data_IF_412683213497
#
_entry.id   IF_412683213497
#
_cell.length_a   1.000
_cell.length_b   1.000
_cell.length_c   1.000
_cell.angle_alpha   90.00
_cell.angle_beta   90.00
_cell.angle_gamma   90.00
#
_symmetry.space_group_name_H-M   'P 1'
#
loop_
_entity.id
_entity.type
_entity.pdbx_description
1 polymer ?
#
# COMPACT_ATOMS: atom_id res chain seq x y z
N UNK A 1 -31.25 16.42 9.08
CA UNK A 1 -32.60 16.19 8.46
C UNK A 1 -33.06 16.51 9.75
N UNK A 2 -33.49 15.77 10.82
CA UNK A 2 -33.79 15.37 11.80
C UNK A 2 -33.79 16.76 12.59
N UNK A 3 -32.37 16.81 13.27
CA UNK A 3 -31.75 17.98 14.20
C UNK A 3 -32.03 19.07 13.42
N UNK A 4 -32.53 19.33 12.03
CA UNK A 4 -32.91 20.89 11.68
C UNK A 4 -34.51 21.06 12.15
N UNK A 5 -35.58 19.61 12.05
CA UNK A 5 -36.27 19.67 12.44
C UNK A 5 -36.98 20.00 13.57
N UNK A 6 -36.00 19.61 14.84
CA UNK A 6 -36.28 19.63 16.14
C UNK A 6 -36.14 21.16 16.68
N UNK A 7 -34.68 21.95 16.22
CA UNK A 7 -34.33 23.04 16.71
C UNK A 7 -34.79 23.99 15.36
N UNK A 8 -34.98 25.14 15.89
CA UNK A 8 -35.05 26.31 15.14
C UNK A 8 -34.73 26.97 14.22
N UNK A 9 -33.14 26.48 14.85
CA UNK A 9 -31.91 27.29 14.00
C UNK A 9 -30.85 26.28 14.99
N UNK A 10 -29.62 26.25 14.16
CA UNK A 10 -28.61 25.87 14.92
C UNK A 10 -27.51 27.29 14.79
N UNK A 11 -27.89 28.19 14.87
CA UNK A 11 -27.23 28.76 15.09
C UNK A 11 -25.98 29.66 16.24
N UNK A 12 -24.63 29.11 16.45
CA UNK A 12 -24.22 29.14 17.38
C UNK A 12 -23.91 30.91 17.71
N UNK A 13 -24.58 32.00 16.71
CA UNK A 13 -23.80 32.98 17.04
C UNK A 13 -24.21 34.08 16.34
N UNK A 14 -25.24 35.24 16.24
CA UNK A 14 -26.26 36.11 16.23
C UNK A 14 -25.49 36.69 14.98
N UNK A 15 -24.54 36.79 15.03
CA UNK A 15 -23.66 37.57 13.72
C UNK A 15 -23.52 36.82 12.42
N UNK A 16 -23.87 36.16 12.40
CA UNK A 16 -23.83 35.06 10.97
C UNK A 16 -25.08 35.50 10.05
N UNK A 17 -26.14 35.79 10.37
CA UNK A 17 -27.77 35.96 10.31
C UNK A 17 -28.19 37.17 10.09
N UNK A 18 -27.87 38.00 11.15
CA UNK A 18 -27.99 39.30 11.34
C UNK A 18 -27.36 40.06 11.34
N UNK A 19 -27.88 41.36 10.81
CA UNK A 19 -26.95 42.35 10.06
C UNK A 19 -26.12 43.04 10.91
N UNK A 20 -25.33 43.48 11.13
CA UNK A 20 -24.25 44.16 11.82
C UNK A 20 -23.14 45.43 11.55
N UNK A 21 -22.94 46.22 12.26
CA UNK A 21 -21.91 47.51 12.07
C UNK A 21 -20.95 46.76 11.17
N UNK A 22 -20.48 45.64 11.07
CA UNK A 22 -19.09 45.68 10.39
C UNK A 22 -19.28 45.13 9.14
N UNK A 23 -20.41 44.71 8.66
CA UNK A 23 -20.17 44.51 7.49
C UNK A 23 -20.15 43.03 6.77
N UNK A 24 -19.85 42.62 5.66
CA UNK A 24 -19.24 41.74 4.89
C UNK A 24 -17.96 41.46 4.76
N UNK A 25 -16.98 42.54 5.10
CA UNK A 25 -15.38 42.37 5.51
C UNK A 25 -15.00 42.35 6.79
N UNK A 26 -15.70 41.99 8.00
CA UNK A 26 -15.27 41.70 9.03
C UNK A 26 -14.54 40.57 9.07
N UNK A 27 -13.77 40.79 9.40
CA UNK A 27 -12.87 39.52 9.70
C UNK A 27 -13.05 37.83 10.46
N UNK A 28 -14.18 38.50 11.59
CA UNK A 28 -14.53 37.88 12.77
C UNK A 28 -16.07 36.82 12.03
N UNK A 29 -16.41 37.84 11.28
CA UNK A 29 -17.46 37.03 10.49
C UNK A 29 -16.85 35.96 9.76
N UNK A 30 -16.18 36.08 8.90
CA UNK A 30 -15.17 35.09 7.61
C UNK A 30 -15.13 33.88 8.71
N UNK A 31 -14.35 34.19 10.20
CA UNK A 31 -14.00 32.58 10.62
C UNK A 31 -15.00 31.79 10.69
N UNK A 32 -16.28 32.50 11.17
CA UNK A 32 -17.77 32.20 11.99
C UNK A 32 -18.13 31.46 10.81
N UNK A 33 -18.33 32.15 9.27
CA UNK A 33 -18.87 31.50 8.48
C UNK A 33 -18.08 30.19 7.85
N UNK A 34 -16.97 30.14 8.53
CA UNK A 34 -16.12 28.62 8.05
C UNK A 34 -16.36 27.61 9.05
N UNK A 35 -16.72 28.27 10.32
CA UNK A 35 -16.89 27.12 11.38
C UNK A 35 -17.92 26.98 11.17
N UNK A 36 -19.29 27.44 10.94
CA UNK A 36 -20.46 27.47 10.95
C UNK A 36 -21.15 26.19 9.56
N UNK A 37 -20.23 26.67 8.30
CA UNK A 37 -20.09 25.74 7.23
C UNK A 37 -19.55 24.26 7.47
N UNK A 38 -18.46 24.32 8.51
CA UNK A 38 -18.21 23.24 8.25
C UNK A 38 -18.80 22.00 9.39
N UNK A 39 -19.43 22.94 10.35
CA UNK A 39 -20.42 21.89 11.64
C UNK A 39 -21.73 21.67 10.39
N UNK A 40 -22.04 22.47 9.95
CA UNK A 40 -23.29 21.78 8.78
C UNK A 40 -23.09 20.82 7.92
N UNK A 41 -21.50 20.61 7.24
CA UNK A 41 -21.46 19.81 7.20
C UNK A 41 -21.17 18.48 7.55
N UNK A 42 -20.52 18.01 8.49
CA UNK A 42 -20.88 17.24 9.53
C UNK A 42 -22.57 16.78 10.47
N UNK A 43 -23.01 17.32 10.36
CA UNK A 43 -24.71 17.64 10.62
C UNK A 43 -25.47 17.18 9.76
N UNK A 44 -25.22 17.61 8.61
CA UNK A 44 -25.71 17.01 6.77
C UNK A 44 -25.12 15.28 6.60
N UNK A 45 -24.06 14.99 7.04
CA UNK A 45 -23.66 13.80 7.00
C UNK A 45 -24.01 12.50 7.74
N UNK A 46 -24.61 13.33 9.00
CA UNK A 46 -25.13 12.23 10.12
C UNK A 46 -26.39 12.31 9.83
N UNK A 47 -27.18 10.49 9.64
CA UNK A 47 -28.16 9.91 9.48
C UNK A 47 -28.80 9.48 10.99
N UNK A 48 -30.15 9.40 10.80
CA UNK A 48 -30.81 8.76 11.81
C UNK A 48 -30.28 6.68 12.43
N UNK A 49 -29.60 6.74 11.53
CA UNK A 49 -29.11 5.18 11.41
C UNK A 49 -27.58 5.45 12.45
N UNK A 50 -26.90 6.47 12.31
CA UNK A 50 -25.41 6.77 13.09
C UNK A 50 -25.93 6.91 14.21
N UNK A 51 -27.32 7.50 14.43
CA UNK A 51 -27.63 7.87 16.26
C UNK A 51 -28.24 6.47 16.84
N UNK A 52 -28.99 5.48 16.04
CA UNK A 52 -29.71 4.80 16.40
C UNK A 52 -28.46 3.15 16.35
N UNK A 53 -27.46 3.32 15.69
CA UNK A 53 -26.51 2.05 15.68
C UNK A 53 -25.28 2.61 16.15
N UNK A 54 -24.65 2.36 17.48
CA UNK A 54 -23.66 2.43 17.83
C UNK A 54 -22.90 2.38 16.88
N UNK A 55 -21.79 3.19 16.60
CA UNK A 55 -21.08 3.48 15.64
C UNK A 55 -19.98 1.73 15.70
N UNK A 56 -21.06 1.06 14.72
CA UNK A 56 -20.16 -0.77 14.64
C UNK A 56 -18.47 0.04 14.37
N UNK A 57 -17.55 -0.33 15.66
CA UNK A 57 -16.66 -0.26 15.46
C UNK A 57 -15.70 -1.09 14.98
N UNK A 58 -15.12 -0.91 13.17
CA UNK A 58 -14.76 -1.62 13.03
C UNK A 58 -13.30 -1.57 13.22
N UNK A 59 -12.59 -2.92 13.41
CA UNK A 59 -11.35 -3.34 13.47
C UNK A 59 -10.69 -3.68 12.33
N UNK A 60 -9.90 -2.88 11.72
CA UNK A 60 -9.38 -2.35 10.11
C UNK A 60 -8.18 -3.54 10.54
N UNK A 61 -7.78 -4.57 10.02
CA UNK A 61 -6.51 -5.72 10.00
C UNK A 61 -5.98 -5.44 8.28
N UNK A 62 -6.59 -4.55 7.62
CA UNK A 62 -6.07 -4.68 6.22
C UNK A 62 -5.25 -3.82 5.66
N UNK A 63 -4.11 -3.17 6.13
CA UNK A 63 -3.24 -1.83 5.82
C UNK A 63 -2.57 -2.14 4.63
N UNK A 64 -2.31 -3.32 4.29
CA UNK A 64 -1.61 -3.80 3.35
C UNK A 64 -2.59 -3.55 2.15
N UNK A 65 -3.68 -3.88 1.74
CA UNK A 65 -4.82 -3.09 0.55
C UNK A 65 -4.30 -2.01 0.79
N UNK A 66 -5.04 -1.02 1.77
CA UNK A 66 -4.75 0.45 1.75
C UNK A 66 -4.40 1.26 3.28
N UNK A 67 -4.26 2.22 3.12
CA UNK A 67 -4.75 2.85 4.84
C UNK A 67 -4.87 4.24 4.41
N UNK A 68 -6.28 4.51 5.74
CA UNK A 68 -6.64 5.72 5.85
C UNK A 68 -5.95 6.97 5.83
N UNK A 69 -5.88 8.26 4.93
CA UNK A 69 -5.37 9.64 4.92
C UNK A 69 -4.83 9.30 6.48
N UNK A 70 -3.62 10.51 6.91
CA UNK A 70 -3.50 10.81 7.71
C UNK A 70 -4.29 12.29 7.75
N UNK A 71 -4.76 12.71 8.92
CA UNK A 71 -5.70 13.94 9.30
C UNK A 71 -4.82 15.04 8.91
N UNK A 72 -3.78 15.11 9.37
CA UNK A 72 -2.56 15.90 8.96
C UNK A 72 -2.08 16.56 7.64
N UNK A 73 -1.65 15.09 7.21
CA UNK A 73 -2.08 14.69 5.79
C UNK A 73 -3.03 15.60 4.88
N UNK A 74 -4.40 14.97 5.20
CA UNK A 74 -5.29 15.52 4.78
C UNK A 74 -5.57 17.44 4.50
N UNK A 75 -5.26 17.98 6.03
CA UNK A 75 -5.10 19.48 6.33
C UNK A 75 -4.02 20.53 5.08
N UNK A 76 -3.02 19.06 5.29
CA UNK A 76 -2.08 20.07 4.01
C UNK A 76 -2.73 19.76 2.64
N UNK A 77 -3.23 19.03 2.53
CA UNK A 77 -4.07 18.86 1.35
C UNK A 77 -5.28 19.83 1.09
N UNK A 78 -5.91 20.17 1.62
CA UNK A 78 -7.19 20.62 1.19
C UNK A 78 -7.13 22.40 0.66
N UNK A 79 -5.98 22.72 1.36
CA UNK A 79 -6.33 24.45 0.33
C UNK A 79 -5.75 24.14 -0.78
N UNK A 80 -5.40 22.94 -1.68
CA UNK A 80 -4.98 23.06 -2.82
C UNK A 80 -5.89 22.24 -3.29
N UNK A 81 -7.04 21.94 -3.16
CA UNK A 81 -8.27 22.21 -3.87
C UNK A 81 -9.35 23.04 -3.89
N UNK A 82 -8.77 24.56 -3.34
CA UNK A 82 -10.22 25.23 -3.73
C UNK A 82 -9.27 26.37 -3.59
N UNK A 83 -8.47 27.33 -2.45
CA UNK A 83 -7.64 28.07 -2.43
C UNK A 83 -6.44 28.84 -3.29
N UNK A 84 -5.84 27.69 -3.33
CA UNK A 84 -4.31 27.20 -3.77
C UNK A 84 -4.65 26.40 -5.19
N UNK A 85 -5.69 26.44 -5.88
CA UNK A 85 -6.34 25.65 -7.22
C UNK A 85 -4.97 25.86 -8.16
N UNK A 86 -4.44 26.58 -8.18
CA UNK A 86 -3.06 27.25 -9.44
C UNK A 86 -2.83 25.77 -9.78
N UNK A 87 -2.66 25.73 -11.12
CA UNK A 87 -1.73 25.13 -12.61
C UNK A 87 0.08 24.97 -11.94
N UNK A 88 0.80 24.22 -11.96
CA UNK A 88 2.20 24.39 -11.44
C UNK A 88 2.71 24.56 -12.57
N UNK A 89 2.27 24.21 -14.14
CA UNK A 89 3.05 25.29 -15.12
C UNK A 89 2.51 26.33 -15.58
N UNK A 90 1.70 27.07 -14.52
CA UNK A 90 1.32 28.65 -15.06
C UNK A 90 2.48 29.67 -14.79
N UNK A 91 3.11 30.20 -15.36
CA UNK A 91 3.97 31.62 -15.23
C UNK A 91 3.13 32.27 -13.79
N UNK A 92 1.89 32.52 -13.62
CA UNK A 92 1.24 33.45 -12.74
C UNK A 92 1.43 33.08 -11.07
N UNK A 93 1.33 34.21 -10.28
CA UNK A 93 1.26 33.83 -8.62
C UNK A 93 0.98 32.70 -8.31
N UNK A 94 -0.24 31.85 -8.48
CA UNK A 94 -0.70 31.02 -8.06
C UNK A 94 -0.51 29.61 -8.67
N UNK A 95 -0.16 29.58 -9.64
CA UNK A 95 1.21 28.78 -10.69
C UNK A 95 2.34 28.65 -9.92
N UNK A 96 3.02 29.70 -9.75
CA UNK A 96 4.02 29.70 -8.92
C UNK A 96 4.19 29.17 -7.20
N UNK A 97 2.78 29.52 -7.08
CA UNK A 97 2.42 28.82 -5.31
C UNK A 97 2.70 27.02 -5.38
N UNK A 98 1.84 26.49 -6.55
CA UNK A 98 1.04 25.28 -6.61
C UNK A 98 3.17 24.69 -7.61
N UNK A 99 3.57 25.29 -7.83
CA UNK A 99 5.26 24.93 -8.24
C UNK A 99 5.96 24.60 -7.09
N UNK A 100 5.90 25.61 -5.92
CA UNK A 100 6.40 25.80 -4.61
C UNK A 100 6.47 24.35 -3.94
N UNK A 101 4.88 24.24 -3.89
CA UNK A 101 4.48 23.48 -2.93
C UNK A 101 4.73 21.90 -3.85
N UNK A 102 4.81 21.78 -5.18
CA UNK A 102 5.22 20.27 -5.85
C UNK A 102 6.63 20.09 -5.48
N UNK A 103 7.71 21.33 -6.06
CA UNK A 103 9.00 20.65 -5.61
C UNK A 103 9.89 20.54 -4.03
N UNK A 104 8.81 21.26 -3.12
CA UNK A 104 8.71 20.75 -1.65
C UNK A 104 8.40 19.53 -1.53
N UNK A 105 7.19 19.33 -1.91
CA UNK A 105 7.08 17.40 -2.04
C UNK A 105 8.01 16.67 -2.91
N UNK A 106 8.11 16.81 -3.57
CA UNK A 106 9.36 16.26 -4.16
C UNK A 106 10.63 15.83 -3.63
N UNK A 107 11.16 17.29 -2.89
CA UNK A 107 12.24 17.00 -1.67
C UNK A 107 11.68 15.92 -0.89
N UNK A 108 10.91 16.63 -0.18
CA UNK A 108 10.46 15.32 0.98
C UNK A 108 10.35 13.63 0.48
N UNK A 109 10.05 13.70 -0.78
CA UNK A 109 10.23 11.87 -1.38
C UNK A 109 11.40 11.83 -1.35
N UNK A 110 12.44 12.51 -2.34
CA UNK A 110 13.70 12.44 -2.20
C UNK A 110 14.59 12.27 -1.10
N UNK A 111 14.32 12.66 -0.24
CA UNK A 111 15.06 12.54 1.22
C UNK A 111 14.22 11.53 2.24
N UNK A 112 13.75 11.05 1.77
CA UNK A 112 13.01 9.65 2.75
C UNK A 112 13.58 8.20 2.04
N UNK A 113 14.14 8.94 0.79
CA UNK A 113 14.69 7.26 -0.09
C UNK A 113 16.27 7.60 0.07
N UNK A 114 16.83 8.62 0.36
CA UNK A 114 18.41 9.01 0.27
C UNK A 114 18.15 9.37 -1.62
N UNK A 115 17.45 9.61 -2.55
CA UNK A 115 16.92 10.29 -3.63
C UNK A 115 18.01 11.68 -3.81
N UNK A 116 17.72 11.81 -5.38
CA UNK A 116 18.26 13.46 -5.34
C UNK A 116 16.72 14.11 -5.86
N UNK A 117 15.82 15.05 -5.68
CA UNK A 117 14.61 15.85 -6.69
C UNK A 117 14.68 15.48 -7.81
N UNK A 118 15.62 15.65 -8.71
CA UNK A 118 15.42 15.29 -10.08
C UNK A 118 15.63 13.98 -10.51
N UNK A 119 15.32 12.68 -9.63
CA UNK A 119 15.23 11.35 -9.70
C UNK A 119 13.77 10.96 -9.08
N UNK A 120 13.27 12.01 -8.83
CA UNK A 120 11.85 11.56 -8.54
C UNK A 120 10.73 11.90 -9.63
N UNK A 121 9.83 10.98 -9.94
CA UNK A 121 8.72 11.73 -10.63
C UNK A 121 7.38 11.14 -10.72
N UNK A 122 6.26 11.76 -10.46
CA UNK A 122 5.14 11.79 -9.35
C UNK A 122 4.36 11.21 -10.75
N UNK A 123 3.30 9.90 -10.33
CA UNK A 123 3.28 9.28 -11.08
C UNK A 123 1.00 8.92 -10.40
N UNK A 124 0.03 8.18 -11.17
CA UNK A 124 -0.71 7.83 -10.49
C UNK A 124 -0.72 6.75 -9.30
N UNK A 125 0.03 6.07 -9.31
CA UNK A 125 0.20 5.34 -8.27
C UNK A 125 1.68 3.75 -8.72
N UNK A 126 1.23 3.11 -7.90
CA UNK A 126 2.42 2.09 -7.71
C UNK A 126 2.13 1.16 -9.11
N UNK A 127 0.90 0.59 -9.59
CA UNK A 127 1.08 0.45 -11.04
C UNK A 127 1.21 0.87 -12.39
N UNK A 128 1.49 2.37 -12.28
CA UNK A 128 1.72 3.28 -13.09
C UNK A 128 3.40 3.10 -13.22
N UNK A 129 3.80 3.11 -12.23
CA UNK A 129 5.17 3.70 -11.81
C UNK A 129 5.76 2.10 -12.27
N UNK A 130 5.30 0.69 -11.66
CA UNK A 130 6.28 -0.61 -12.20
C UNK A 130 5.79 -0.52 -13.42
N UNK A 131 4.72 -0.30 -14.48
CA UNK A 131 4.55 -0.38 -15.69
C UNK A 131 5.60 0.72 -16.68
N UNK A 132 5.90 1.73 -16.35
CA UNK A 132 6.76 2.67 -16.43
C UNK A 132 8.42 2.21 -16.21
N UNK A 133 8.70 1.54 -15.35
CA UNK A 133 9.70 1.37 -14.97
C UNK A 133 10.14 0.37 -16.05
N UNK A 134 9.56 -0.83 -15.71
CA UNK A 134 9.63 -2.41 -16.91
C UNK A 134 9.43 -1.95 -18.00
N UNK A 135 8.55 -1.51 -18.63
CA UNK A 135 8.35 -0.96 -20.40
C UNK A 135 9.35 -0.32 -20.39
N UNK A 136 9.09 1.09 -20.00
CA UNK A 136 10.14 1.95 -20.35
C UNK A 136 11.93 1.66 -19.88
N UNK A 137 12.62 0.62 -19.61
CA UNK A 137 13.81 0.10 -19.63
C UNK A 137 13.66 -0.94 -20.85
N UNK A 138 12.68 -2.18 -20.93
CA UNK A 138 12.41 -2.99 -21.57
C UNK A 138 12.49 -2.28 -23.30
N UNK A 139 11.89 -1.29 -23.35
CA UNK A 139 11.93 -0.52 -25.34
C UNK A 139 12.97 0.42 -25.28
N UNK A 140 13.49 1.16 -24.00
CA UNK A 140 14.70 1.80 -24.29
C UNK A 140 15.93 0.82 -24.63
N UNK A 141 15.97 0.12 -23.70
CA UNK A 141 17.31 -0.39 -23.84
C UNK A 141 17.12 -2.20 -24.63
N UNK A 142 16.41 -2.46 -25.65
CA UNK A 142 15.88 -3.20 -26.35
C UNK A 142 17.02 -3.51 -27.18
N UNK A 143 17.77 -2.49 -27.87
CA UNK A 143 19.19 -3.33 -28.51
C UNK A 143 20.07 -3.84 -27.85
N UNK A 144 20.23 -3.53 -26.74
CA UNK A 144 21.33 -4.27 -25.41
C UNK A 144 21.24 -5.76 -25.20
N UNK A 145 19.75 -5.44 -25.37
CA UNK A 145 19.37 -7.58 -25.13
C UNK A 145 17.92 -7.44 -24.57
N UNK A 146 17.08 -8.28 -24.48
CA UNK A 146 15.24 -8.73 -24.71
C UNK A 146 15.62 -9.81 -23.55
N UNK A 147 16.06 -10.24 -22.47
CA UNK A 147 16.45 -10.99 -21.03
C UNK A 147 15.64 -9.96 -20.00
N UNK A 148 14.32 -10.19 -19.87
CA UNK A 148 14.52 -9.45 -18.45
C UNK A 148 14.21 -10.83 -16.77
N UNK A 149 14.41 -10.30 -15.90
CA UNK A 149 14.14 -10.96 -14.59
C UNK A 149 12.96 -10.57 -13.78
N UNK A 150 12.46 -11.27 -13.51
CA UNK A 150 11.28 -11.21 -11.73
C UNK A 150 11.35 -12.46 -10.78
N UNK A 151 10.24 -12.19 -9.98
CA UNK A 151 9.98 -13.25 -9.18
C UNK A 151 8.46 -13.83 -9.33
N UNK A 152 8.55 -15.33 -8.93
CA UNK A 152 7.21 -15.52 -9.33
C UNK A 152 6.13 -15.20 -8.67
N UNK A 153 6.39 -14.48 -7.31
CA UNK A 153 5.44 -14.08 -6.41
C UNK A 153 5.08 -11.98 -6.26
N UNK A 154 5.61 -11.46 -7.42
CA UNK A 154 5.06 -9.74 -7.45
C UNK A 154 3.48 -10.08 -7.56
N UNK A 155 3.74 -8.19 -7.13
CA UNK A 155 1.98 -8.11 -8.17
C UNK A 155 2.11 -7.94 -8.81
N UNK A 156 -0.10 -8.12 -9.75
CA UNK A 156 0.05 -8.38 -10.73
C UNK A 156 0.26 -7.32 -11.44
N UNK A 157 0.94 -6.00 -10.98
CA UNK A 157 0.76 -4.98 -12.26
C UNK A 157 2.69 -4.99 -12.53
N UNK A 158 3.24 -5.88 -11.96
CA UNK A 158 4.23 -6.51 -12.16
C UNK A 158 4.63 -7.36 -13.38
N UNK A 159 3.77 -8.81 -12.94
CA UNK A 159 3.92 -9.85 -13.73
C UNK A 159 2.92 -9.69 -14.46
N UNK A 160 2.18 -9.06 -15.21
CA UNK A 160 0.76 -9.27 -15.99
C UNK A 160 1.37 -7.92 -17.17
N UNK A 161 2.56 -7.40 -16.50
CA UNK A 161 3.32 -6.33 -16.72
C UNK A 161 4.56 -7.24 -18.18
N UNK A 162 5.15 -8.07 -17.08
CA UNK A 162 6.25 -9.53 -17.86
C UNK A 162 5.32 -9.87 -18.64
N UNK A 163 4.68 -10.67 -18.73
CA UNK A 163 3.39 -11.35 -19.69
C UNK A 163 3.05 -10.16 -21.32
N UNK A 164 3.04 -9.24 -20.75
CA UNK A 164 2.56 -8.07 -22.20
C UNK A 164 3.98 -7.97 -22.90
N UNK A 165 5.52 -8.01 -21.87
CA UNK A 165 6.55 -8.00 -22.60
C UNK A 165 7.23 -9.20 -23.65
N UNK A 166 6.39 -10.23 -22.52
CA UNK A 166 6.95 -11.80 -23.37
C UNK A 166 6.44 -11.46 -24.75
N UNK A 167 4.86 -11.15 -24.61
CA UNK A 167 4.06 -11.09 -26.34
C UNK A 167 4.74 -10.37 -26.90
N UNK A 168 5.62 -9.32 -26.46
CA UNK A 168 6.33 -8.20 -27.67
C UNK A 168 7.51 -8.53 -27.99
N UNK A 169 7.90 -10.17 -27.51
CA UNK A 169 9.30 -10.86 -28.29
C UNK A 169 10.26 -10.55 -27.30
N UNK A 170 9.98 -10.10 -26.10
CA UNK A 170 10.97 -10.06 -24.64
C UNK A 170 11.00 -11.53 -24.54
N UNK A 171 12.20 -11.99 -23.72
CA UNK A 171 12.30 -13.41 -23.11
C UNK A 171 12.29 -12.90 -21.66
N UNK A 172 11.03 -13.58 -20.89
CA UNK A 172 11.30 -13.44 -18.85
C UNK A 172 11.57 -14.85 -18.00
N UNK A 173 12.57 -14.67 -17.42
CA UNK A 173 12.88 -15.35 -16.30
C UNK A 173 12.15 -15.50 -14.79
N UNK A 174 12.01 -16.26 -14.16
CA UNK A 174 11.06 -16.03 -13.07
C UNK A 174 12.08 -17.06 -11.70
N UNK A 175 12.57 -16.25 -11.02
CA UNK A 175 12.92 -16.35 -9.85
C UNK A 175 11.91 -17.23 -8.73
N UNK A 176 12.53 -18.48 -8.09
CA UNK A 176 11.70 -18.75 -7.17
C UNK A 176 11.98 -18.23 -5.52
N UNK A 177 11.05 -18.82 -5.00
CA UNK A 177 11.45 -18.43 -3.48
C UNK A 177 11.24 -19.49 -2.81
N UNK A 178 12.25 -19.29 -1.53
CA UNK A 178 11.73 -20.35 -0.44
C UNK A 178 10.56 -20.20 0.06
N UNK A 179 10.51 -21.45 1.01
CA UNK A 179 9.19 -21.76 1.90
C UNK A 179 9.12 -20.40 2.77
N UNK A 180 9.92 -19.54 3.27
CA UNK A 180 9.63 -18.33 3.91
C UNK A 180 9.65 -17.35 2.81
N UNK A 181 9.59 -17.18 1.74
CA UNK A 181 9.71 -16.80 0.82
C UNK A 181 10.34 -15.76 0.31
N UNK A 182 11.50 -15.96 0.71
CA UNK A 182 13.19 -15.52 0.12
C UNK A 182 13.22 -15.27 -1.56
N UNK A 183 13.67 -14.60 -2.50
CA UNK A 183 14.17 -15.16 -3.44
C UNK A 183 15.48 -14.73 -3.19
N UNK A 184 16.90 -16.24 -3.89
CA UNK A 184 18.57 -16.42 -3.65
C UNK A 184 19.01 -15.32 -4.85
N UNK A 185 19.88 -14.72 -4.42
CA UNK A 185 20.76 -14.06 -5.08
C UNK A 185 22.10 -15.31 -5.72
N UNK A 186 22.01 -16.25 -5.32
CA UNK A 186 22.50 -17.41 -6.09
C UNK A 186 21.82 -18.03 -7.25
N UNK A 187 20.72 -17.95 -7.18
CA UNK A 187 19.74 -18.71 -7.80
C UNK A 187 19.90 -17.35 -9.15
N UNK A 188 19.45 -15.97 -8.82
CA UNK A 188 19.51 -15.29 -9.75
C UNK A 188 20.87 -14.45 -10.67
N UNK A 189 22.74 -15.51 -10.07
CA UNK A 189 23.51 -15.09 -10.77
C UNK A 189 23.32 -16.55 -11.73
N UNK A 190 22.87 -17.52 -11.49
CA UNK A 190 23.09 -18.65 -12.23
C UNK A 190 21.60 -18.41 -13.78
N UNK A 191 20.74 -17.78 -13.27
CA UNK A 191 19.79 -17.50 -14.66
C UNK A 191 19.98 -16.10 -14.86
N UNK A 192 21.07 -15.27 -14.54
CA UNK A 192 21.17 -13.94 -15.33
C UNK A 192 22.23 -14.09 -16.57
N UNK A 193 21.93 -13.50 -17.68
CA UNK A 193 22.68 -13.74 -18.75
C UNK A 193 23.17 -12.58 -19.08
N UNK A 194 24.23 -12.49 -20.11
CA UNK A 194 24.67 -11.57 -21.14
C UNK A 194 23.63 -10.19 -21.45
N UNK A 195 22.68 -10.83 -22.03
CA UNK A 195 21.62 -9.54 -22.90
C UNK A 195 20.37 -9.48 -21.71
N UNK A 196 20.56 -9.73 -20.27
CA UNK A 196 19.50 -9.34 -19.37
C UNK A 196 19.88 -7.81 -18.93
N UNK A 197 18.61 -7.27 -19.66
CA UNK A 197 18.82 -5.51 -19.08
C UNK A 197 18.00 -4.95 -17.55
N UNK A 198 17.26 -5.70 -17.21
CA UNK A 198 16.40 -5.27 -16.12
C UNK A 198 16.17 -6.90 -15.31
N UNK A 199 16.43 -6.90 -13.94
CA UNK A 199 15.85 -7.06 -12.77
C UNK A 199 15.41 -6.84 -12.27
N UNK A 200 14.06 -7.23 -11.82
CA UNK A 200 12.79 -6.54 -10.75
C UNK A 200 12.41 -7.42 -9.98
N UNK A 201 12.53 -7.10 -8.66
CA UNK A 201 12.24 -8.17 -7.64
C UNK A 201 11.45 -7.21 -6.75
N UNK A 202 10.28 -7.51 -5.83
CA UNK A 202 9.62 -6.64 -5.26
C UNK A 202 10.40 -6.62 -3.88
N UNK A 203 10.59 -5.17 -3.21
CA UNK A 203 11.33 -5.06 -2.11
C UNK A 203 10.83 -5.83 -0.71
N UNK A 204 9.27 -5.94 -0.64
CA UNK A 204 8.75 -6.82 0.24
C UNK A 204 7.21 -6.96 -0.29
N UNK A 205 7.04 -8.57 0.25
CA UNK A 205 5.50 -9.10 -0.05
C UNK A 205 4.55 -8.43 0.84
N UNK A 206 3.18 -8.40 -0.50
CA UNK A 206 2.26 -7.59 0.92
C UNK A 206 1.39 -8.91 1.04
N UNK A 207 1.66 -9.87 1.13
CA UNK A 207 0.90 -11.21 1.62
C UNK A 207 1.29 -11.42 3.01
N UNK A 208 2.67 -12.01 2.62
CA UNK A 208 3.71 -13.00 3.54
C UNK A 208 4.23 -11.56 4.54
N UNK A 209 4.63 -10.68 3.85
CA UNK A 209 5.60 -9.74 4.55
C UNK A 209 6.73 -9.54 4.18
N UNK A 210 7.56 -10.84 4.14
CA UNK A 210 9.09 -11.27 4.02
C UNK A 210 9.81 -9.84 2.90
N UNK A 211 10.44 -9.22 3.29
CA UNK A 211 11.70 -8.50 2.92
C UNK A 211 12.48 -9.39 2.37
N UNK A 212 12.79 -8.89 0.83
CA UNK A 212 13.78 -9.48 0.57
C UNK A 212 15.31 -9.08 0.29
N UNK A 213 16.27 -9.65 0.07
CA UNK A 213 17.70 -9.11 0.09
C UNK A 213 18.02 -8.01 -1.20
N UNK A 214 17.37 -7.12 -0.99
CA UNK A 214 17.39 -5.91 -1.83
C UNK A 214 18.98 -5.77 -2.75
N UNK A 215 19.97 -5.59 -1.44
CA UNK A 215 21.40 -5.34 -1.51
C UNK A 215 21.95 -5.62 -2.46
N UNK A 216 21.76 -7.73 -2.06
CA UNK A 216 22.58 -8.67 -2.51
C UNK A 216 22.01 -8.84 -4.25
N UNK A 217 21.00 -8.53 -4.50
CA UNK A 217 20.13 -8.85 -5.27
C UNK A 217 21.19 -7.96 -6.67
N UNK A 218 20.61 -6.53 -6.03
CA UNK A 218 20.93 -5.48 -6.85
C UNK A 218 22.32 -5.40 -7.45
N UNK A 219 23.52 -5.65 -6.50
CA UNK A 219 24.79 -6.47 -6.77
C UNK A 219 24.85 -7.59 -7.91
N UNK A 220 24.12 -8.32 -7.67
CA UNK A 220 24.51 -9.29 -8.91
C UNK A 220 23.65 -8.48 -10.54
N UNK A 221 22.44 -8.12 -10.41
CA UNK A 221 22.14 -7.28 -11.48
C UNK A 221 23.45 -6.55 -12.68
N UNK A 222 24.01 -5.68 -11.00
CA UNK A 222 24.99 -4.48 -11.81
C UNK A 222 25.68 -5.51 -11.97
N UNK A 223 26.84 -6.70 -11.78
CA UNK A 223 28.32 -7.27 -11.90
C UNK A 223 27.64 -8.16 -13.17
N UNK A 224 26.65 -8.18 -14.13
CA UNK A 224 25.91 -8.53 -15.19
C UNK A 224 25.74 -7.29 -16.13
N UNK A 225 25.66 -5.97 -15.79
CA UNK A 225 25.45 -4.44 -16.52
C UNK A 225 23.71 -5.06 -16.63
N UNK A 226 23.06 -5.30 -15.94
CA UNK A 226 21.34 -5.09 -16.02
C UNK A 226 21.29 -4.25 -15.15
N UNK A 227 19.79 -3.18 -15.04
CA UNK A 227 19.17 -2.38 -14.61
C UNK A 227 19.08 -3.54 -13.12
N UNK A 228 18.53 -2.69 -11.80
CA UNK A 228 17.69 -3.20 -11.06
C UNK A 228 16.47 -2.52 -10.42
N UNK A 229 15.18 -3.19 -10.47
CA UNK A 229 14.04 -2.59 -9.94
C UNK A 229 13.51 -2.97 -9.00
N UNK A 230 12.89 -2.22 -8.20
CA UNK A 230 12.46 -2.74 -6.99
C UNK A 230 10.87 -2.20 -6.41
N UNK A 231 9.89 -3.06 -6.28
CA UNK A 231 8.46 -2.59 -5.97
C UNK A 231 8.82 -2.81 -4.69
N UNK A 232 8.65 -1.48 -4.56
CA UNK A 232 8.82 -1.12 -3.07
C UNK A 232 7.74 -0.27 -2.41
N UNK A 233 6.36 -0.44 -2.62
CA UNK A 233 5.01 -0.09 -2.23
C UNK A 233 4.54 -0.80 -0.95
N UNK A 234 5.24 -1.42 -0.35
CA UNK A 234 4.88 -2.21 0.83
C UNK A 234 6.00 -1.58 1.82
N UNK A 235 7.39 -1.67 1.05
CA UNK A 235 8.26 -1.46 2.05
C UNK A 235 8.53 0.45 2.50
N UNK A 236 8.26 1.00 1.31
CA UNK A 236 8.11 2.74 1.65
C UNK A 236 7.39 3.34 2.76
N UNK A 237 8.38 3.82 3.91
CA UNK A 237 7.59 4.35 4.94
C UNK A 237 7.22 3.34 5.92
N UNK A 238 7.63 1.96 5.85
CA UNK A 238 7.84 0.69 6.85
C UNK A 238 9.00 0.25 6.96
N UNK A 239 10.27 0.45 6.13
CA UNK A 239 11.71 -0.09 6.20
C UNK A 239 12.53 1.27 5.93
N UNK A 240 13.41 1.37 6.21
CA UNK A 240 14.69 1.84 5.69
C UNK A 240 15.42 1.66 4.77
N UNK A 241 15.12 2.61 3.31
CA UNK A 241 15.64 2.35 2.42
C UNK A 241 16.74 3.91 1.82
N UNK A 242 17.84 3.64 1.48
CA UNK A 242 19.00 4.30 0.81
C UNK A 242 18.98 3.80 -0.85
N UNK A 243 17.87 4.33 -1.62
CA UNK A 243 18.49 3.98 -3.31
C UNK A 243 19.81 3.60 -3.79
N UNK A 244 20.72 4.37 -2.79
CA UNK A 244 22.51 4.89 -3.18
C UNK A 244 22.99 3.65 -2.77
N UNK A 245 22.92 2.97 -1.48
CA UNK A 245 23.87 2.31 -0.44
C UNK A 245 22.82 0.81 -1.22
N UNK A 246 22.02 0.45 -0.88
CA UNK A 246 21.30 -0.51 -1.84
C UNK A 246 21.71 -0.98 -3.40
N UNK A 247 21.85 0.20 -4.34
CA UNK A 247 22.36 -0.22 -5.58
C UNK A 247 21.26 -0.21 -6.36
N UNK A 248 19.93 0.53 -6.16
CA UNK A 248 18.37 0.76 -6.89
C UNK A 248 18.53 1.92 -7.58
N UNK A 249 18.32 1.20 -8.86
CA UNK A 249 18.24 1.86 -10.11
C UNK A 249 16.97 2.83 -10.23
N UNK A 250 15.92 2.09 -10.23
CA UNK A 250 14.29 2.36 -10.16
C UNK A 250 13.66 1.98 -8.78
N UNK A 251 12.76 2.63 -8.73
CA UNK A 251 11.60 2.29 -6.99
C UNK A 251 10.58 2.51 -7.23
N UNK A 252 9.33 1.70 -7.32
CA UNK A 252 8.41 2.24 -7.56
C UNK A 252 7.33 1.93 -5.73
N UNK A 253 7.06 3.27 -5.95
CA UNK A 253 5.69 3.56 -4.79
C UNK A 253 4.39 4.12 -4.90
N UNK A 254 3.50 4.13 -3.55
CA UNK A 254 2.45 4.81 -3.74
C UNK A 254 2.03 5.40 -2.37
N UNK A 255 1.33 6.38 -2.63
CA UNK A 255 1.26 7.14 -1.20
C UNK A 255 0.41 6.22 0.11
N UNK A 256 -0.75 5.66 -0.83
CA UNK A 256 -1.61 5.18 0.07
C UNK A 256 -1.31 4.25 1.08
N UNK A 257 -0.27 3.65 0.86
CA UNK A 257 0.55 2.45 1.82
C UNK A 257 1.07 3.46 3.14
N UNK A 258 1.51 4.44 2.89
CA UNK A 258 2.13 5.24 3.69
C UNK A 258 1.46 6.32 4.86
N UNK A 259 -0.21 5.72 4.71
CA UNK A 259 -1.29 7.00 5.31
C UNK A 259 -1.26 8.20 4.40
N UNK A 260 -0.98 8.31 2.94
CA UNK A 260 -1.47 9.04 2.39
C UNK A 260 -2.00 8.99 1.37
N UNK A 261 -2.63 10.30 0.45
CA UNK A 261 -3.89 9.62 -0.41
C UNK A 261 -4.03 8.35 -1.62
N UNK A 262 -5.12 8.27 -1.48
CA UNK A 262 -5.02 7.20 -3.20
C UNK A 262 -5.12 7.72 -4.14
N UNK A 263 -4.72 7.30 -5.12
CA UNK A 263 -4.28 8.24 -7.06
C UNK A 263 -2.86 8.96 -6.95
N UNK A 264 -2.31 8.75 -6.32
CA UNK A 264 -0.97 8.91 -6.31
C UNK A 264 0.48 8.31 -5.86
N UNK A 265 0.86 8.21 -6.52
CA UNK A 265 2.70 7.29 -6.49
C UNK A 265 4.05 8.28 -7.26
N UNK A 266 4.73 7.32 -7.01
CA UNK A 266 6.16 7.68 -7.45
C UNK A 266 7.04 6.84 -8.22
N UNK A 267 7.37 7.48 -9.33
CA UNK A 267 9.18 6.21 -9.80
C UNK A 267 10.05 7.15 -9.28
N UNK A 268 10.98 6.24 -8.64
CA UNK A 268 12.72 7.10 -8.55
C UNK A 268 13.30 6.41 -10.12
N UNK A 269 14.05 7.32 -10.24
CA UNK A 269 14.78 6.88 -11.43
C UNK A 269 15.92 7.31 -11.64
N UNK A 270 16.90 6.67 -11.14
CA UNK A 270 18.54 7.04 -10.63
C UNK A 270 19.37 7.70 -12.02
N UNK A 271 19.98 8.96 -11.62
CA UNK A 271 20.68 9.71 -12.61
C UNK A 271 21.48 9.07 -13.86
N UNK A 272 20.94 9.63 -15.29
CA UNK A 272 21.62 8.58 -15.88
C UNK A 272 20.99 7.30 -16.45
N UNK A 273 19.89 6.75 -16.01
CA UNK A 273 18.77 5.59 -16.37
C UNK A 273 18.05 6.66 -17.54
N UNK A 274 17.80 5.90 -18.27
CA UNK A 274 16.47 7.17 -19.07
C UNK A 274 15.57 5.54 -20.17
N UNK A 275 14.37 5.70 -18.82
CA UNK A 275 13.18 5.18 -19.68
C UNK A 275 12.48 5.35 -20.30
N UNK A 276 12.29 4.65 -21.65
CA UNK A 276 11.03 4.98 -22.53
C UNK A 276 9.69 5.56 -21.49
N UNK A 277 9.00 6.89 -22.02
CA UNK A 277 8.07 7.71 -21.25
C UNK A 277 7.14 6.42 -21.65
N UNK A 278 6.10 6.34 -20.63
CA UNK A 278 4.63 5.38 -20.98
C UNK A 278 3.81 6.30 -21.33
N UNK A 279 3.54 7.54 -20.75
CA UNK A 279 2.29 8.52 -20.94
C UNK A 279 2.99 9.92 -21.68
N UNK A 280 2.83 9.71 -23.32
CA UNK A 280 3.28 10.96 -24.16
C UNK A 280 1.95 12.17 -23.93
N UNK A 281 2.74 13.77 -23.82
CA UNK A 281 1.74 14.60 -23.85
C UNK A 281 2.47 15.49 -23.99
N UNK A 282 1.89 16.83 -22.91
CA UNK A 282 2.55 17.76 -22.22
C UNK A 282 4.06 17.58 -21.24
N UNK A 283 4.86 18.69 -21.22
CA UNK A 283 6.03 18.36 -20.57
C UNK A 283 6.24 18.53 -19.11
N UNK A 284 5.24 17.66 -18.56
CA UNK A 284 4.97 17.66 -16.74
C UNK A 284 6.04 16.65 -16.87
N UNK A 285 6.48 16.81 -15.26
CA UNK A 285 7.42 15.87 -14.89
C UNK A 285 8.95 16.04 -15.95
N UNK A 286 9.62 16.58 -16.29
CA UNK A 286 10.38 17.72 -16.88
C UNK A 286 10.43 16.64 -18.20
N UNK A 287 8.85 16.52 -18.78
CA UNK A 287 8.57 16.06 -20.48
C UNK A 287 8.90 14.46 -20.52
N UNK A 288 8.67 13.64 -18.93
CA UNK A 288 9.12 11.71 -19.09
C UNK A 288 7.36 12.05 -18.71
N UNK A 289 6.27 12.46 -18.00
CA UNK A 289 5.67 11.73 -17.77
C UNK A 289 4.30 12.89 -17.53
N UNK A 290 3.53 12.96 -18.81
CA UNK A 290 2.32 14.02 -19.17
C UNK A 290 1.04 13.81 -17.92
N UNK A 291 0.73 15.09 -18.17
CA UNK A 291 -0.82 15.31 -17.21
C UNK A 291 -0.51 16.29 -16.47
N UNK A 292 -1.99 16.73 -16.08
CA UNK A 292 -1.74 17.73 -14.98
C UNK A 292 -1.43 17.60 -14.08
N UNK A 293 -0.35 18.34 -13.42
CA UNK A 293 0.04 17.73 -11.95
C UNK A 293 -1.03 17.63 -10.87
N UNK A 294 -1.64 16.69 -10.42
CA UNK A 294 -2.16 16.34 -8.56
C UNK A 294 -1.58 17.07 -7.91
N UNK A 295 -1.96 18.51 -7.86
CA UNK A 295 -1.09 19.33 -6.53
C UNK A 295 -1.64 18.88 -5.52
N UNK A 296 -2.73 18.54 -5.09
CA UNK A 296 -3.47 18.32 -3.59
C UNK A 296 -2.51 16.63 -3.39
N UNK A 297 -3.02 15.57 -4.24
CA UNK A 297 -2.05 14.46 -4.20
C UNK A 297 -0.71 14.70 -3.53
N UNK A 298 -0.02 15.29 -4.87
CA UNK A 298 1.34 15.40 -4.63
C UNK A 298 2.07 16.02 -3.31
N UNK A 299 1.24 16.85 -2.58
CA UNK A 299 1.41 17.53 -1.61
C UNK A 299 1.36 16.61 -0.65
N UNK A 300 0.18 15.92 -0.06
CA UNK A 300 -0.25 14.91 0.30
C UNK A 300 0.82 13.85 0.54
N UNK A 301 1.40 13.37 -0.45
CA UNK A 301 2.70 12.40 -0.39
C UNK A 301 3.91 13.11 -0.06
N UNK A 302 4.18 14.16 -0.14
CA UNK A 302 5.34 14.36 0.23
C UNK A 302 5.27 14.00 1.93
N UNK A 303 3.89 15.20 2.33
CA UNK A 303 3.92 15.14 3.58
C UNK A 303 3.42 13.46 4.45
N UNK A 304 2.86 12.97 3.56
CA UNK A 304 2.50 11.38 4.33
C UNK A 304 3.82 10.60 4.56
N UNK A 305 5.05 10.92 3.06
CA UNK A 305 6.24 9.95 3.23
C UNK A 305 7.25 10.51 4.19
N UNK A 306 7.13 11.55 4.89
CA UNK A 306 8.10 12.68 5.56
C UNK A 306 7.24 11.89 7.34
N UNK A 307 6.25 11.69 7.08
CA UNK A 307 5.55 11.94 8.65
C UNK A 307 6.42 10.40 8.73
N UNK A 308 5.61 9.30 7.87
CA UNK A 308 5.96 7.90 7.86
C UNK A 308 7.45 7.83 8.40
N UNK A 309 8.57 8.24 7.36
CA UNK A 309 10.08 8.09 7.77
C UNK A 309 10.33 8.49 9.24
N UNK A 310 9.88 10.07 9.61
CA UNK A 310 10.05 10.23 11.13
C UNK A 310 9.69 9.48 12.13
N UNK A 311 8.59 8.71 11.89
CA UNK A 311 8.25 8.19 12.94
C UNK A 311 8.44 6.77 12.61
N UNK A 312 8.74 6.03 12.30
CA UNK A 312 9.25 4.65 11.10
C UNK A 312 9.43 4.14 12.40
N UNK A 313 10.68 4.18 13.33
CA UNK A 313 11.10 3.25 14.48
C UNK A 313 10.23 3.28 15.75
N UNK A 314 9.53 3.66 15.59
CA UNK A 314 8.43 4.06 17.03
C UNK A 314 7.27 3.06 16.47
N UNK A 315 6.61 3.64 15.47
CA UNK A 315 5.29 2.79 14.58
C UNK A 315 5.74 1.33 14.51
N UNK A 316 6.94 0.91 13.95
CA UNK A 316 7.16 -0.10 13.39
C UNK A 316 7.31 -0.81 14.80
N UNK A 317 7.97 -0.79 16.15
CA UNK A 317 7.95 -1.09 17.37
C UNK A 317 6.75 -2.28 17.91
N UNK A 318 5.97 -0.37 17.92
CA UNK A 318 4.44 -0.75 18.16
C UNK A 318 3.54 -1.55 17.73
N UNK A 319 3.82 -1.25 16.29
CA UNK A 319 2.83 -2.18 15.42
C UNK A 319 3.50 -3.42 15.65
N UNK A 320 4.39 -4.21 15.13
CA UNK A 320 5.28 -5.43 15.76
C UNK A 320 5.04 -6.03 16.98
N UNK A 321 4.67 -5.08 18.05
CA UNK A 321 4.20 -5.77 19.33
C UNK A 321 2.95 -6.24 19.36
N UNK A 322 1.97 -5.41 18.27
CA UNK A 322 0.45 -6.00 18.41
C UNK A 322 0.62 -7.17 17.56
N UNK A 323 1.20 -7.13 16.55
CA UNK A 323 1.25 -8.16 15.38
C UNK A 323 1.82 -9.68 16.41
N UNK A 324 3.21 -9.21 17.32
CA UNK A 324 3.61 -10.76 18.09
C UNK A 324 2.89 -11.20 18.77
N UNK A 325 2.15 -10.17 19.76
CA UNK A 325 1.43 -10.85 20.34
C UNK A 325 -0.18 -11.68 19.73
N UNK A 326 -0.38 -11.15 18.70
CA UNK A 326 -1.58 -11.58 17.96
C UNK A 326 -1.25 -12.88 17.40
N UNK A 327 0.23 -13.26 16.82
CA UNK A 327 0.51 -14.31 16.32
C UNK A 327 1.09 -15.39 17.48
N UNK A 328 1.71 -14.76 18.61
CA UNK A 328 1.21 -15.72 19.69
C UNK A 328 0.37 -16.21 20.08
N UNK A 329 -1.00 -16.18 20.43
CA UNK A 329 -2.17 -16.18 20.77
C UNK A 329 -2.91 -16.76 19.92
N UNK A 330 -2.74 -16.93 18.40
CA UNK A 330 -3.67 -17.81 17.09
C UNK A 330 -2.50 -19.27 17.35
N UNK A 331 -1.09 -19.12 17.50
CA UNK A 331 -0.30 -20.36 17.79
C UNK A 331 -0.93 -21.01 18.71
N UNK A 332 -0.61 -20.52 19.86
CA UNK A 332 -1.31 -20.91 21.26
C UNK A 332 -3.04 -21.69 21.41
N UNK A 333 -3.95 -21.09 20.91
CA UNK A 333 -5.48 -21.47 21.16
C UNK A 333 -5.79 -22.14 19.47
N UNK A 334 -5.35 -22.21 18.33
CA UNK A 334 -5.84 -22.36 16.86
C UNK A 334 -5.07 -24.11 16.83
N UNK A 335 -5.05 -24.83 16.80
CA UNK A 335 -4.36 -26.33 16.10
C UNK A 335 -4.00 -25.92 14.67
N UNK A 336 -3.60 -26.59 14.08
CA UNK A 336 -3.42 -27.06 12.53
C UNK A 336 -3.72 -25.47 12.01
N UNK A 337 -2.57 -25.26 12.12
CA UNK A 337 -2.60 -23.52 11.42
C UNK A 337 -0.86 -23.81 10.77
N UNK A 338 -0.42 -23.05 9.56
CA UNK A 338 0.44 -22.41 9.37
C UNK A 338 0.66 -21.00 9.26
N UNK A 339 2.32 -20.51 10.42
CA UNK A 339 2.36 -19.18 10.07
C UNK A 339 3.06 -18.85 8.86
N UNK A 340 2.80 -18.15 7.96
CA UNK A 340 3.71 -18.01 6.62
C UNK A 340 4.72 -16.75 6.86
N UNK A 341 5.54 -17.10 5.69
CA UNK A 341 6.30 -15.75 5.76
C UNK A 341 7.94 -15.61 6.24
N UNK A 342 9.06 -14.57 6.07
CA UNK A 342 10.32 -15.32 6.54
C UNK A 342 10.46 -14.60 7.73
N UNK A 343 11.72 -14.59 8.93
CA UNK A 343 11.58 -13.74 9.75
C UNK A 343 11.76 -12.45 9.76
N UNK A 344 12.99 -11.62 8.72
CA UNK A 344 12.69 -10.26 8.03
C UNK A 344 11.22 -10.67 7.44
N UNK A 345 10.09 -9.13 7.87
CA UNK A 345 8.60 -8.98 7.48
C UNK A 345 9.13 -7.84 8.39
N UNK A 346 7.64 -7.26 7.37
CA UNK A 346 7.07 -5.85 7.60
C UNK A 346 6.29 -5.98 9.20
N UNK A 347 6.48 -4.75 9.53
CA UNK A 347 5.86 -4.94 11.11
C UNK A 347 4.99 -5.24 11.54
N UNK A 348 4.02 -4.64 10.77
CA UNK A 348 2.04 -5.59 10.91
C UNK A 348 1.85 -6.52 10.47
N UNK A 349 2.47 -7.50 9.78
CA UNK A 349 2.35 -8.34 8.81
C UNK A 349 2.09 -9.76 9.34
N UNK A 350 0.69 -10.56 9.69
CA UNK A 350 0.35 -11.73 9.99
C UNK A 350 -0.23 -12.43 8.81
N UNK A 351 0.26 -13.64 8.73
CA UNK A 351 -0.33 -14.60 7.21
C UNK A 351 -0.57 -15.93 7.69
N UNK A 352 -1.72 -16.00 7.90
CA UNK A 352 -1.81 -17.88 8.22
C UNK A 352 -2.78 -18.52 6.88
N UNK A 353 -2.11 -19.99 7.02
CA UNK A 353 -3.07 -20.91 6.35
C UNK A 353 -3.75 -21.28 7.47
N UNK A 354 -4.90 -21.60 7.45
CA UNK A 354 -5.75 -22.58 8.30
C UNK A 354 -6.38 -23.41 7.53
N UNK A 355 -5.85 -24.89 8.11
CA UNK A 355 -6.20 -25.89 7.05
C UNK A 355 -7.55 -26.77 7.51
N UNK A 356 -8.50 -26.97 6.39
CA UNK A 356 -9.43 -27.47 6.49
C UNK A 356 -10.71 -27.05 6.58
N UNK A 357 -10.81 -26.14 6.10
CA UNK A 357 -11.31 -24.44 5.87
C UNK A 357 -11.14 -23.25 4.82
N UNK A 358 -12.20 -23.03 4.73
CA UNK A 358 -11.97 -21.68 3.40
C UNK A 358 -12.00 -20.52 3.99
N UNK A 359 -10.97 -19.62 3.30
CA UNK A 359 -10.60 -18.37 3.87
C UNK A 359 -11.82 -17.36 3.91
N UNK A 360 -12.46 -17.68 2.50
CA UNK A 360 -13.59 -16.27 2.54
C UNK A 360 -14.70 -16.75 3.77
N UNK A 361 -14.73 -17.82 4.37
CA UNK A 361 -16.10 -18.30 5.22
C UNK A 361 -15.08 -17.51 6.22
N UNK A 362 -14.04 -17.68 7.03
CA UNK A 362 -13.15 -17.06 7.88
C UNK A 362 -13.68 -15.40 8.03
N UNK A 363 -13.03 -14.90 7.20
CA UNK A 363 -13.00 -13.55 6.03
C UNK A 363 -15.03 -12.56 6.69
N UNK A 364 -15.41 -13.54 6.11
CA UNK A 364 -17.29 -13.38 6.09
C UNK A 364 -17.35 -13.65 7.67
N UNK A 365 -17.31 -14.53 8.57
CA UNK A 365 -17.70 -14.23 9.67
C UNK A 365 -17.14 -13.15 10.51
N UNK A 366 -15.83 -13.03 10.30
CA UNK A 366 -15.07 -11.70 10.69
C UNK A 366 -15.85 -10.67 10.62
N UNK A 367 -15.93 -10.29 9.36
CA UNK A 367 -16.90 -9.05 8.71
C UNK A 367 -18.24 -8.96 9.47
N UNK A 368 -18.74 -10.30 9.76
CA UNK A 368 -20.05 -9.86 10.54
C UNK A 368 -19.85 -9.53 12.18
N UNK A 369 -18.68 -9.29 12.27
CA UNK A 369 -17.99 -9.41 13.99
C UNK A 369 -17.38 -8.29 13.92
N UNK A 370 -17.50 -7.43 12.83
CA UNK A 370 -16.72 -5.66 12.72
C UNK A 370 -15.40 -6.40 12.26
N UNK A 371 -14.81 -6.90 12.02
CA UNK A 371 -13.33 -7.29 11.60
C UNK A 371 -12.55 -7.31 10.39
N UNK A 372 -12.12 -6.35 9.31
CA UNK A 372 -11.46 -6.58 8.03
C UNK A 372 -10.10 -6.90 7.74
N UNK A 373 -9.93 -8.21 7.32
CA UNK A 373 -8.71 -8.94 7.17
C UNK A 373 -8.75 -9.21 5.53
N UNK A 374 -8.14 -9.96 4.82
CA UNK A 374 -8.36 -10.35 3.85
C UNK A 374 -7.66 -11.41 3.33
N UNK A 375 -7.64 -12.20 2.13
CA UNK A 375 -6.89 -13.42 1.98
C UNK A 375 -5.53 -13.41 1.43
N UNK A 376 -5.28 -11.78 1.36
CA UNK A 376 -4.18 -11.85 0.64
C UNK A 376 -4.19 -11.15 -1.04
N UNK A 377 -4.75 -11.92 -1.54
CA UNK A 377 -5.28 -12.07 -3.42
C UNK A 377 -6.51 -10.92 -3.19
N UNK A 378 -6.45 -10.24 -2.71
CA UNK A 378 -7.90 -8.86 -2.17
C UNK A 378 -7.81 -8.32 -4.15
N UNK A 379 -7.08 -8.36 -4.91
CA UNK A 379 -6.93 -7.68 -6.56
C UNK A 379 -7.50 -8.71 -7.02
N UNK A 380 -7.47 -9.98 -6.88
CA UNK A 380 -8.31 -11.28 -7.45
C UNK A 380 -9.79 -11.54 -7.39
N UNK A 381 -10.19 -10.64 -6.66
CA UNK A 381 -11.43 -11.19 -5.62
C UNK A 381 -12.73 -11.65 -6.87
N UNK A 382 -12.22 -12.29 -7.57
CA UNK A 382 -13.21 -13.08 -8.50
C UNK A 382 -12.64 -14.46 -9.23
N UNK A 383 -11.50 -14.63 -8.83
CA UNK A 383 -11.18 -15.95 -9.21
C UNK A 383 -11.06 -16.83 -8.27
N UNK A 384 -11.52 -18.21 -8.41
CA UNK A 384 -11.82 -19.32 -7.47
C UNK A 384 -10.20 -20.16 -7.62
N UNK A 385 -8.98 -19.27 -7.57
CA UNK A 385 -7.92 -19.54 -7.94
C UNK A 385 -6.75 -19.38 -6.73
N UNK A 386 -6.27 -19.81 -6.39
CA UNK A 386 -5.28 -19.80 -4.76
C UNK A 386 -4.61 -18.80 -4.93
N UNK A 387 -4.00 -18.33 -3.93
CA UNK A 387 -2.89 -17.01 -4.24
C UNK A 387 -1.59 -17.60 -5.00
N UNK A 388 -1.14 -16.81 -5.46
CA UNK A 388 0.56 -17.56 -5.85
C UNK A 388 2.17 -17.02 -5.24
N UNK A 389 1.41 -16.34 -4.32
CA UNK A 389 2.03 -16.38 -3.16
C UNK A 389 2.42 -17.26 -2.47
N UNK A 390 1.23 -17.83 -2.11
CA UNK A 390 0.93 -19.03 -1.00
C UNK A 390 1.50 -20.16 -1.54
N UNK A 391 1.15 -19.94 -2.88
CA UNK A 391 1.74 -21.53 -3.80
C UNK A 391 3.35 -21.86 -4.06
N UNK A 392 3.43 -20.54 -4.25
CA UNK A 392 5.17 -20.18 -4.32
C UNK A 392 6.35 -20.40 -3.35
N UNK A 393 5.58 -20.43 -1.98
CA UNK A 393 5.77 -20.60 -0.73
C UNK A 393 5.99 -22.82 -0.32
N UNK A 394 5.14 -23.24 -1.41
CA UNK A 394 5.07 -24.62 -0.91
C UNK A 394 4.26 -25.01 -0.25
N UNK A 395 2.61 -23.73 0.12
CA UNK A 395 1.45 -24.55 0.75
C UNK A 395 0.59 -25.37 -0.24
N UNK A 396 0.55 -26.06 -0.36
CA UNK A 396 -0.42 -27.47 -1.22
C UNK A 396 -1.59 -26.31 -1.36
N UNK A 397 -1.81 -26.58 -2.83
CA UNK A 397 -3.01 -25.90 -3.11
C UNK A 397 -4.18 -25.96 -2.76
N UNK A 398 -5.04 -27.52 -2.22
CA UNK A 398 -6.19 -27.73 -1.48
C UNK A 398 -6.04 -26.69 -0.11
N UNK A 399 -4.82 -26.47 0.60
CA UNK A 399 -4.55 -26.12 2.02
C UNK A 399 -4.11 -24.06 1.99
N UNK A 400 -4.45 -23.75 0.34
CA UNK A 400 -3.75 -22.34 -0.06
C UNK A 400 -5.46 -21.23 0.32
N UNK A 401 -6.30 -22.14 0.01
CA UNK A 401 -7.84 -21.29 -0.26
C UNK A 401 -8.03 -21.22 1.49
N UNK A 402 -7.58 -21.42 2.44
CA UNK A 402 -7.90 -21.37 3.72
C UNK A 402 -6.94 -19.99 4.45
N UNK A 403 -6.19 -19.31 3.84
CA UNK A 403 -5.07 -18.26 3.95
C UNK A 403 -5.79 -17.23 4.43
N UNK A 404 -5.61 -16.01 5.34
CA UNK A 404 -5.64 -14.88 5.67
C UNK A 404 -4.50 -14.19 6.36
N UNK A 405 -4.68 -12.67 5.43
CA UNK A 405 -3.35 -12.23 5.96
C UNK A 405 -4.72 -11.12 7.24
N UNK A 406 -3.45 -10.99 8.21
CA UNK A 406 -3.64 -9.80 8.54
C UNK A 406 -2.68 -8.60 8.68
N UNK A 407 -3.08 -7.51 8.85
CA UNK A 407 -2.05 -6.52 8.73
C UNK A 407 -2.61 -4.88 9.70
N UNK A 408 -1.58 -4.73 10.49
CA UNK A 408 -1.75 -4.05 11.79
C UNK A 408 -1.29 -2.70 11.14
N UNK A 409 -1.99 -1.80 11.40
CA UNK A 409 -1.76 -0.14 11.31
C UNK A 409 -1.14 0.53 12.81
N UNK A 410 -0.99 1.78 13.00
CA UNK A 410 -0.92 2.59 14.11
C UNK A 410 -2.07 3.13 15.11
N UNK A 411 -3.36 2.65 14.26
CA UNK A 411 -4.55 2.70 15.17
C UNK A 411 -5.30 1.34 15.61
N UNK A 412 -4.52 0.17 15.20
CA UNK A 412 -5.16 -0.73 15.97
C UNK A 412 -4.12 -0.85 17.86
N UNK A 413 -4.81 -1.20 18.46
CA UNK A 413 -4.94 -1.60 19.88
C UNK A 413 -4.42 -2.70 20.29
N UNK A 414 -4.08 -3.19 21.47
CA UNK A 414 -3.89 -4.62 22.28
C UNK A 414 -5.19 -5.03 22.35
N UNK A 415 -6.23 -4.29 22.47
CA UNK A 415 -8.07 -4.84 22.74
C UNK A 415 -8.46 -5.26 21.50
N UNK A 416 -7.80 -4.72 20.52
CA UNK A 416 -8.37 -5.03 18.87
C UNK A 416 -7.43 -6.42 18.75
N UNK A 417 -6.48 -6.38 19.35
CA UNK A 417 -5.63 -7.96 18.89
C UNK A 417 -6.74 -9.33 19.70
N UNK A 418 -6.95 -8.81 21.19
CA UNK A 418 -7.44 -9.72 21.98
C UNK A 418 -9.02 -10.19 21.62
N UNK A 419 -9.55 -9.16 21.22
CA UNK A 419 -11.10 -9.35 19.97
C UNK A 419 -10.80 -10.15 19.17
N UNK A 420 -10.08 -9.80 18.20
CA UNK A 420 -9.65 -10.43 16.89
C UNK A 420 -9.17 -11.85 17.51
N UNK A 421 -8.32 -12.20 18.05
CA UNK A 421 -8.07 -13.64 18.55
C UNK A 421 -9.48 -14.50 18.90
N UNK A 422 -10.28 -14.06 19.87
CA UNK A 422 -11.26 -14.69 20.52
C UNK A 422 -12.32 -14.73 19.46
N UNK A 423 -12.57 -13.93 18.26
CA UNK A 423 -13.47 -14.28 17.44
C UNK A 423 -12.91 -15.13 16.52
N UNK A 424 -11.53 -15.04 16.01
CA UNK A 424 -11.00 -15.89 15.42
C UNK A 424 -11.06 -17.14 15.53
N UNK A 425 -10.71 -17.58 17.13
CA UNK A 425 -11.37 -19.08 17.54
C UNK A 425 -12.27 -19.51 17.37
N UNK A 426 -13.11 -18.67 17.44
CA UNK A 426 -14.86 -19.18 17.89
C UNK A 426 -15.02 -19.80 16.20
N UNK A 427 -14.83 -19.00 15.38
CA UNK A 427 -15.29 -18.84 13.43
C UNK A 427 -14.50 -20.42 13.14
N UNK A 428 -13.11 -20.23 13.57
CA UNK A 428 -12.40 -21.21 13.23
C UNK A 428 -13.09 -22.89 13.49
N UNK A 429 -13.45 -22.76 14.81
CA UNK A 429 -13.46 -24.20 15.83
C UNK A 429 -15.21 -24.10 14.83
N UNK A 430 -15.98 -23.04 14.43
CA UNK A 430 -17.46 -23.25 14.41
C UNK A 430 -17.03 -23.89 12.73
N UNK A 431 -16.15 -23.28 12.11
CA UNK A 431 -16.35 -23.75 10.39
C UNK A 431 -16.10 -25.17 10.27
N UNK A 432 -14.53 -25.64 11.38
CA UNK A 432 -14.19 -26.91 11.36
C UNK A 432 -14.79 -27.97 11.56
N UNK A 433 -15.78 -27.79 13.03
CA UNK A 433 -17.29 -28.53 13.11
C UNK A 433 -18.31 -29.01 12.02
N UNK A 434 -17.92 -27.92 10.54
CA UNK A 434 -18.72 -28.60 10.15
C UNK A 434 -18.16 -28.67 8.48
N UNK A 435 -16.52 -29.01 8.54
CA UNK A 435 -15.90 -29.43 7.56
C UNK A 435 -15.48 -30.95 7.48
N UNK A 436 -16.75 -31.88 6.46
CA UNK A 436 -16.21 -32.91 6.21
C UNK A 436 -14.17 -33.60 6.18
N UNK A 437 -13.40 -32.39 5.86
CA UNK A 437 -12.17 -32.69 5.47
C UNK A 437 -11.32 -32.66 7.24
N UNK A 438 -12.35 -32.03 8.14
CA UNK A 438 -11.70 -32.20 9.23
C UNK A 438 -11.88 -33.08 10.03
N UNK A 439 -12.92 -33.67 9.66
CA UNK A 439 -13.45 -34.78 10.26
C UNK A 439 -13.32 -36.33 10.11
N UNK A 440 -12.70 -36.23 8.75
CA UNK A 440 -11.74 -37.41 8.13
C UNK A 440 -10.09 -37.23 8.43
N UNK A 441 -9.68 -36.00 8.85
CA UNK A 441 -7.93 -36.01 9.37
C UNK A 441 -8.41 -36.43 11.69
N UNK A 442 -9.21 -36.09 11.81
CA UNK A 442 -9.53 -36.86 13.10
C UNK A 442 -9.55 -38.10 13.13
N UNK A 443 -10.75 -38.53 12.42
CA UNK A 443 -10.46 -40.13 12.34
C UNK A 443 -8.95 -40.82 12.47
N UNK A 444 -8.19 -40.24 11.30
CA UNK A 444 -7.36 -41.15 10.82
C UNK A 444 -6.28 -41.29 11.96
N UNK A 445 -6.44 -40.11 12.73
CA UNK A 445 -5.27 -39.89 14.05
C UNK A 445 -5.93 -40.73 15.01
N UNK A 446 -7.08 -41.08 15.17
CA UNK A 446 -8.09 -42.22 15.94
C UNK A 446 -7.44 -43.45 15.65
N UNK A 447 -7.25 -43.76 14.76
CA UNK A 447 -6.62 -45.14 14.02
C UNK A 447 -5.47 -45.97 14.17
N UNK A 448 -4.74 -44.45 14.98
CA UNK A 448 -3.10 -45.09 14.90
C UNK A 448 -2.96 -44.75 16.07
#
# INVERSE_FOLDING_TARGET
MVLRALEDGLEFIDCINTPCEGGEECKARRVWNKIYKSMNLVLDSLTLDDLLHDQKRYIYLDHSATTAVDEEVLSKMLPYFYEKAGNASSQHGMGRDAEVAVDRARKQVADAIGAKSNEIYFTSGGSESDNWALKGIAHAYKSKGKHLITSEFEHPAVLNTMKQLEAEGFEVSYLHTNPQGYVSADELESIIRPDTILVSVMYANNEIGTIQPIEELAKVAHAHGAFFHTDAVQAVGNVHIDVKAQGIDLLSMSAHKFYGPKGIGCLYIKSGVRPERLIAGGEQERNQRAGTTNTPGVVGMGFAIEKAVNNMDENNAYIAALRDEFVKEVKERIPDIRYNGGEKRLAGNAHFTFRYIEGESILFTLDLAGICASSGSACSSGSLEASKTVLAIGVPAEEAHGSIRFTFGRENTMDDVKYTVDELEKTVKRLRSMSPLFAESTAKITMI
#
